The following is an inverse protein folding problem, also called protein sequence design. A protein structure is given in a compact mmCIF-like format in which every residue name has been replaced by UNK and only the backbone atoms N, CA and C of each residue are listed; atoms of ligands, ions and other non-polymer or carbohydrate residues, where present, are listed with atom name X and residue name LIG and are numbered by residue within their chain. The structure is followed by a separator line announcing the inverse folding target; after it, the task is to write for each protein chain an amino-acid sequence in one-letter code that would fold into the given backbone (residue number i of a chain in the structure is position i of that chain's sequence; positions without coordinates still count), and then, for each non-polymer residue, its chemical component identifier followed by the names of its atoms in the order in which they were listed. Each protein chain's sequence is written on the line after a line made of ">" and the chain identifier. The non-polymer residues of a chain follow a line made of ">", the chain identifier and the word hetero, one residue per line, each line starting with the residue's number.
data_IF_278824988171
#
_entry.id   IF_278824988171
#
_cell.length_a   1.000
_cell.length_b   1.000
_cell.length_c   1.000
_cell.angle_alpha   90.00
_cell.angle_beta   90.00
_cell.angle_gamma   90.00
#
_symmetry.space_group_name_H-M   'P 1'
#
loop_
_entity.id
_entity.type
_entity.pdbx_description
1 polymer ?
#
# COMPACT_ATOMS: atom_id res chain seq x y z
N UNK A 1 8.33 10.35 -2.31
CA UNK A 1 7.47 10.51 -0.68
C UNK A 1 7.82 8.63 -1.08
N UNK A 2 6.93 8.53 0.37
CA UNK A 2 6.85 7.51 0.95
C UNK A 2 8.08 6.05 2.12
N UNK A 3 9.12 7.06 1.82
CA UNK A 3 10.29 5.95 2.31
C UNK A 3 10.68 5.20 1.50
N UNK A 4 10.97 4.30 2.36
CA UNK A 4 10.93 2.42 2.16
C UNK A 4 9.39 1.82 2.05
N UNK A 5 8.52 2.72 2.07
CA UNK A 5 6.56 2.24 2.03
C UNK A 5 6.19 2.54 0.64
N UNK A 6 6.12 1.66 0.07
CA UNK A 6 5.72 1.46 -1.70
C UNK A 6 3.57 1.88 -1.47
N UNK A 7 3.22 1.57 -0.21
CA UNK A 7 2.02 2.14 -0.39
C UNK A 7 1.58 3.16 -1.56
N UNK A 8 2.04 4.34 -1.29
CA UNK A 8 1.75 5.56 -1.85
C UNK A 8 1.87 5.41 -3.24
N UNK A 9 3.06 5.18 -3.72
CA UNK A 9 3.08 4.85 -5.41
C UNK A 9 2.19 3.68 -5.71
N UNK A 10 2.07 2.60 -4.99
CA UNK A 10 1.41 1.06 -5.60
C UNK A 10 -0.22 1.83 -5.74
N UNK A 11 -1.08 2.37 -4.59
CA UNK A 11 -2.06 3.12 -4.47
C UNK A 11 -2.25 3.81 -5.49
N UNK A 12 -1.21 5.09 -5.80
CA UNK A 12 -1.27 5.81 -7.08
C UNK A 12 -1.59 5.19 -7.99
N UNK A 13 -0.94 4.47 -8.20
CA UNK A 13 -0.45 3.72 -9.54
C UNK A 13 -1.78 2.44 -10.01
N UNK A 14 -2.41 2.21 -9.18
CA UNK A 14 -3.75 1.40 -9.64
C UNK A 14 -4.87 2.15 -9.88
N UNK A 15 -5.14 3.60 -8.56
CA UNK A 15 -5.86 4.76 -8.99
C UNK A 15 -5.55 5.43 -10.48
N UNK A 16 -4.42 5.11 -10.92
CA UNK A 16 -4.05 6.38 -12.44
C UNK A 16 -3.89 5.44 -13.38
N UNK A 17 -4.03 4.37 -13.33
CA UNK A 17 -3.62 3.18 -14.14
C UNK A 17 -2.22 3.08 -15.09
N UNK A 18 -1.50 3.37 -13.88
CA UNK A 18 0.19 3.36 -14.26
C UNK A 18 0.84 2.04 -14.65
N UNK A 19 1.55 2.15 -15.64
CA UNK A 19 1.90 0.89 -16.43
C UNK A 19 2.89 0.31 -15.52
N UNK A 20 3.79 0.76 -14.55
CA UNK A 20 4.90 -0.03 -13.49
C UNK A 20 4.82 1.09 -12.38
N UNK A 21 4.83 0.71 -11.02
CA UNK A 21 5.04 0.89 -9.89
C UNK A 21 6.48 0.64 -9.13
N UNK A 22 7.60 1.14 -8.92
CA UNK A 22 8.78 0.92 -8.58
C UNK A 22 8.81 1.09 -7.19
N UNK A 23 8.69 -0.25 -6.07
CA UNK A 23 8.83 -0.17 -4.87
C UNK A 23 10.17 -0.67 -3.92
N UNK A 24 10.22 -0.36 -3.12
CA UNK A 24 10.85 -0.99 -2.00
C UNK A 24 10.64 -2.59 -1.41
N UNK A 25 9.73 -2.85 -1.03
CA UNK A 25 9.05 -3.88 -1.08
C UNK A 25 9.00 -5.25 -2.20
N UNK A 26 9.02 -4.96 -2.98
CA UNK A 26 9.09 -5.67 -4.64
C UNK A 26 10.24 -5.16 -5.61
N UNK A 27 11.34 -5.81 -4.74
CA UNK A 27 13.32 -5.79 -5.81
C UNK A 27 12.66 -5.99 -7.30
N UNK A 28 13.17 -5.14 -7.99
CA UNK A 28 13.38 -5.38 -9.48
C UNK A 28 14.62 -4.68 -9.74
N UNK A 29 14.69 -5.56 -11.06
CA UNK A 29 16.37 -5.95 -11.69
C UNK A 29 16.19 -5.01 -13.11
N UNK A 30 17.62 -5.01 -13.27
CA UNK A 30 17.68 -4.27 -15.12
C UNK A 30 16.82 -4.73 -15.81
N UNK A 31 16.61 -6.53 -15.83
CA UNK A 31 15.82 -6.93 -16.69
C UNK A 31 14.21 -6.90 -16.38
N UNK A 32 13.80 -6.39 -15.32
CA UNK A 32 12.53 -5.86 -15.24
C UNK A 32 12.22 -4.86 -15.67
N UNK A 33 13.29 -3.69 -15.70
CA UNK A 33 13.36 -2.30 -16.31
C UNK A 33 13.34 -2.31 -17.59
N UNK A 34 13.69 -3.45 -18.07
CA UNK A 34 13.98 -3.34 -19.72
C UNK A 34 12.69 -3.96 -20.24
N UNK A 35 11.79 -4.43 -19.77
CA UNK A 35 10.52 -5.86 -19.87
C UNK A 35 9.36 -4.99 -20.06
N UNK A 36 9.69 -3.85 -18.85
CA UNK A 36 8.78 -2.73 -18.87
C UNK A 36 8.92 -2.00 -19.87
N UNK A 37 10.08 -1.25 -20.31
CA UNK A 37 10.16 -0.45 -21.51
C UNK A 37 9.54 -1.03 -22.65
N UNK A 38 9.98 -2.76 -22.92
CA UNK A 38 9.51 -3.13 -23.99
C UNK A 38 7.99 -3.05 -23.89
N UNK A 39 7.33 -3.20 -22.77
CA UNK A 39 5.47 -3.32 -22.92
C UNK A 39 5.04 -1.99 -23.57
N UNK A 40 5.83 -0.60 -22.44
CA UNK A 40 5.68 0.09 -23.07
C UNK A 40 5.87 0.25 -24.98
N UNK A 41 6.67 0.54 -25.18
CA UNK A 41 7.09 0.84 -26.53
C UNK A 41 5.64 -0.39 -27.56
N UNK A 42 5.99 -1.56 -26.88
CA UNK A 42 4.49 -2.18 -27.62
C UNK A 42 3.03 -1.26 -27.21
N UNK A 43 2.76 -1.02 -26.00
CA UNK A 43 1.59 -0.20 -25.68
C UNK A 43 1.15 1.16 -26.60
N UNK A 44 2.37 1.54 -26.60
CA UNK A 44 2.46 3.41 -27.97
C UNK A 44 2.34 3.02 -29.03
N UNK A 45 2.42 1.52 -30.02
CA UNK A 45 2.06 1.21 -31.46
C UNK A 45 0.49 0.95 -31.21
N UNK A 46 -0.29 1.28 -29.82
CA UNK A 46 -1.45 0.65 -30.05
C UNK A 46 -2.26 2.22 -30.44
N UNK A 47 -3.71 2.54 -30.03
CA UNK A 47 -4.64 3.43 -29.94
C UNK A 47 -4.20 4.54 -28.38
N UNK A 48 -3.16 3.70 -27.71
CA UNK A 48 -3.37 4.42 -26.22
C UNK A 48 -1.74 4.77 -26.23
N UNK A 49 -1.60 6.05 -26.81
CA UNK A 49 0.04 6.63 -26.94
C UNK A 49 0.65 6.89 -25.54
N UNK A 50 0.18 6.85 -24.43
CA UNK A 50 0.45 7.54 -22.91
C UNK A 50 1.01 6.62 -22.46
N UNK A 51 1.84 6.61 -21.33
CA UNK A 51 2.39 6.01 -20.39
C UNK A 51 2.59 6.74 -19.13
N UNK A 52 2.56 5.82 -17.72
CA UNK A 52 2.82 6.64 -16.95
C UNK A 52 3.70 5.24 -15.83
N UNK A 53 4.71 5.79 -15.16
CA UNK A 53 5.71 5.41 -14.36
C UNK A 53 5.57 5.57 -13.13
N UNK A 54 5.31 5.19 -12.10
CA UNK A 54 5.80 5.65 -10.77
C UNK A 54 6.83 5.14 -10.03
N UNK A 55 7.64 5.87 -9.27
CA UNK A 55 8.69 5.20 -8.51
C UNK A 55 8.86 5.68 -7.12
N UNK A 56 8.54 4.89 -6.01
CA UNK A 56 9.14 5.23 -4.62
C UNK A 56 9.70 5.86 -4.47
N UNK A 57 10.62 6.76 -3.49
CA UNK A 57 11.70 7.31 -3.48
C UNK A 57 12.80 6.76 -2.61
N UNK A 58 12.42 5.59 -1.67
CA UNK A 58 13.78 4.43 -1.53
C UNK A 58 13.95 2.91 -1.98
N UNK A 59 13.34 2.99 -3.73
CA UNK A 59 12.67 1.72 -4.10
C UNK A 59 14.41 1.18 -4.48
N UNK A 60 15.44 1.85 -4.67
CA UNK A 60 16.23 1.34 -4.93
C UNK A 60 17.19 2.30 -4.84
N UNK A 61 18.64 2.00 -4.17
CA UNK A 61 19.67 2.93 -4.08
C UNK A 61 20.22 3.36 -5.68
N UNK A 62 20.33 2.15 -6.14
CA UNK A 62 20.91 2.97 -7.35
C UNK A 62 20.34 3.13 -8.72
N UNK A 63 18.55 2.50 -8.80
CA UNK A 63 17.80 3.18 -10.00
C UNK A 63 17.24 4.20 -9.82
N UNK A 64 18.02 5.26 -9.72
CA UNK A 64 17.39 6.85 -9.20
C UNK A 64 16.40 6.99 -10.22
N UNK A 65 15.50 8.11 -9.93
CA UNK A 65 14.78 8.73 -11.11
C UNK A 65 15.33 8.92 -12.52
N UNK A 66 16.79 9.65 -12.21
CA UNK A 66 17.81 9.81 -13.29
C UNK A 66 18.02 8.55 -14.12
N UNK A 67 18.63 7.97 -13.58
CA UNK A 67 18.50 6.53 -14.16
C UNK A 67 17.40 5.72 -15.39
N UNK A 68 16.59 5.58 -14.29
CA UNK A 68 14.96 5.03 -14.82
C UNK A 68 15.08 6.00 -16.33
N UNK A 69 14.33 7.13 -16.23
CA UNK A 69 14.19 8.20 -16.97
C UNK A 69 15.40 8.10 -17.95
N UNK A 70 16.52 8.03 -18.11
CA UNK A 70 17.69 8.09 -18.83
C UNK A 70 17.32 6.63 -19.43
N UNK A 71 17.41 5.76 -19.10
CA UNK A 71 16.78 3.89 -19.36
C UNK A 71 15.74 4.39 -20.52
N UNK A 72 14.74 4.41 -19.74
CA UNK A 72 13.71 4.80 -20.78
C UNK A 72 13.64 5.86 -22.08
N UNK A 73 14.25 6.90 -22.18
CA UNK A 73 14.50 7.22 -23.05
C UNK A 73 15.40 7.06 -23.84
N UNK A 74 16.54 6.57 -23.68
CA UNK A 74 17.82 5.21 -24.93
C UNK A 74 16.58 4.04 -24.93
N UNK A 75 16.34 3.44 -24.45
CA UNK A 75 15.57 2.10 -24.90
C UNK A 75 14.24 2.66 -25.39
N UNK A 76 13.66 3.29 -25.91
CA UNK A 76 12.78 3.90 -25.99
C UNK A 76 12.85 4.12 -27.66
N UNK A 77 14.32 4.40 -27.97
CA UNK A 77 14.56 4.37 -29.62
C UNK A 77 13.63 5.24 -30.34
N UNK A 78 13.14 6.35 -29.86
CA UNK A 78 12.69 7.76 -30.72
C UNK A 78 11.06 7.08 -30.75
N UNK A 79 10.21 5.98 -30.26
CA UNK A 79 8.56 5.48 -29.91
C UNK A 79 8.01 6.49 -29.44
N UNK A 80 8.86 6.91 -28.25
CA UNK A 80 7.95 7.74 -27.05
C UNK A 80 9.11 9.00 -26.36
N UNK A 81 8.80 9.76 -26.13
CA UNK A 81 9.84 11.10 -25.45
C UNK A 81 9.17 10.73 -24.08
N UNK A 82 10.61 10.88 -23.01
CA UNK A 82 10.23 10.77 -21.68
C UNK A 82 10.55 11.98 -20.82
N UNK A 83 9.76 12.12 -19.53
CA UNK A 83 9.73 13.32 -18.87
C UNK A 83 9.89 12.80 -17.44
N UNK A 84 10.72 13.18 -16.60
CA UNK A 84 10.74 13.04 -15.20
C UNK A 84 9.86 14.45 -14.26
N UNK A 85 9.28 13.88 -13.23
CA UNK A 85 8.99 14.96 -12.54
C UNK A 85 8.96 14.04 -10.62
N UNK A 86 9.30 14.84 -10.28
CA UNK A 86 9.40 15.35 -8.53
C UNK A 86 8.39 15.83 -8.26
N UNK A 87 7.38 15.39 -7.69
CA UNK A 87 6.82 16.02 -6.88
C UNK A 87 7.20 16.54 -5.83
N UNK A 88 8.03 15.93 -5.06
CA UNK A 88 8.13 16.71 -3.87
C UNK A 88 7.32 16.75 -2.59
N UNK A 89 7.45 18.16 -1.55
CA UNK A 89 6.33 18.42 -0.79
C UNK A 89 5.05 18.60 -1.03
N UNK A 90 4.85 18.75 -2.24
CA UNK A 90 3.60 18.95 -3.02
C UNK A 90 2.68 17.36 -2.45
N UNK A 91 2.94 16.43 -2.46
CA UNK A 91 2.50 15.20 -2.10
C UNK A 91 2.12 14.97 -0.39
N UNK A 92 2.56 16.48 -0.14
CA UNK A 92 1.52 16.45 1.38
C UNK A 92 0.29 17.24 1.31
N UNK A 93 -0.06 17.66 0.10
CA UNK A 93 -1.23 18.29 -0.38
C UNK A 93 -1.15 19.38 0.45
N UNK A 94 -2.31 20.23 -0.21
CA UNK A 94 -2.56 21.96 0.75
C UNK A 94 -3.84 21.44 1.77
N UNK A 95 -4.84 22.04 1.51
CA UNK A 95 -6.44 21.73 2.32
C UNK A 95 -6.35 20.22 2.44
N UNK A 96 -6.59 19.53 3.55
CA UNK A 96 -6.82 18.57 3.99
C UNK A 96 -8.28 17.80 3.15
N UNK A 97 -8.49 16.21 2.85
CA UNK A 97 -9.30 16.46 1.93
C UNK A 97 -11.00 16.11 3.01
N UNK A 98 -12.00 15.61 2.56
CA UNK A 98 -12.96 15.56 3.38
C UNK A 98 -13.04 14.33 4.29
N UNK A 99 -12.68 13.15 3.71
CA UNK A 99 -11.89 11.94 3.93
C UNK A 99 -10.90 12.10 5.71
N UNK A 100 -9.95 13.15 5.29
CA UNK A 100 -9.01 12.95 6.33
C UNK A 100 -9.62 13.63 7.33
N UNK A 101 -10.42 15.20 7.12
CA UNK A 101 -10.85 15.82 8.08
C UNK A 101 -11.68 15.41 9.30
N UNK A 102 -12.59 13.81 8.02
CA UNK A 102 -13.55 13.33 8.96
C UNK A 102 -12.92 12.12 9.68
N UNK A 103 -12.16 11.83 9.34
CA UNK A 103 -11.25 10.37 9.78
C UNK A 103 -10.31 10.59 10.91
N UNK A 104 -9.78 12.42 11.13
CA UNK A 104 -8.99 13.26 11.60
C UNK A 104 -10.19 13.16 13.51
N UNK A 105 -11.01 13.77 12.80
CA UNK A 105 -12.25 14.15 14.30
C UNK A 105 -12.47 12.40 14.86
N UNK A 106 -12.67 11.40 14.15
CA UNK A 106 -13.12 10.06 14.50
C UNK A 106 -12.13 9.69 15.38
N UNK A 107 -10.92 9.98 15.14
CA UNK A 107 -9.48 9.36 15.79
C UNK A 107 -9.60 10.01 17.11
N UNK A 108 -9.27 11.66 16.80
CA UNK A 108 -9.20 11.89 18.05
C UNK A 108 -10.27 11.94 19.13
N UNK A 109 -11.68 11.87 18.53
CA UNK A 109 -12.67 11.58 19.61
C UNK A 109 -12.53 10.43 20.64
N UNK A 110 -12.61 9.03 19.58
CA UNK A 110 -12.26 7.59 20.42
C UNK A 110 -10.99 7.90 20.57
N UNK A 111 -9.65 8.37 20.42
CA UNK A 111 -8.62 8.36 21.67
C UNK A 111 -9.41 9.16 23.19
N UNK A 112 -9.95 10.06 23.01
CA UNK A 112 -9.95 11.28 24.10
C UNK A 112 -11.12 10.35 25.22
N UNK A 113 -12.16 9.49 24.35
CA UNK A 113 -12.83 8.46 24.97
C UNK A 113 -12.31 7.27 25.77
N UNK A 114 -11.40 6.60 24.83
CA UNK A 114 -10.51 5.49 25.26
C UNK A 114 -9.52 6.42 26.88
N UNK A 115 -8.54 7.46 26.36
CA UNK A 115 -8.29 7.56 27.38
C UNK A 115 -9.14 8.13 28.52
N UNK A 116 -10.17 8.65 28.65
CA UNK A 116 -10.84 9.09 29.62
C UNK A 116 -11.40 7.77 30.18
N UNK A 117 -11.72 6.65 29.92
CA UNK A 117 -11.61 5.36 30.41
C UNK A 117 -10.30 4.21 31.42
N UNK A 118 -9.34 4.79 30.60
CA UNK A 118 -8.38 4.19 30.81
C UNK A 118 -8.13 4.86 32.49
N UNK A 119 -7.75 6.44 32.16
CA UNK A 119 -7.71 6.90 33.69
C UNK A 119 -8.73 6.43 34.24
N UNK A 120 -9.51 6.21 34.37
CA UNK A 120 -10.43 5.64 35.07
C UNK A 120 -9.87 3.98 36.00
N UNK A 121 -9.99 3.59 34.91
CA UNK A 121 -9.44 2.32 35.65
C UNK A 121 -7.98 1.73 35.97
N UNK A 122 -7.06 2.91 35.91
CA UNK A 122 -5.78 2.91 36.38
C UNK A 122 -5.47 3.95 37.44
N UNK A 123 -6.75 4.86 37.81
CA UNK A 123 -6.84 5.42 38.86
C UNK A 123 -7.16 4.47 40.35
N UNK A 124 -6.82 4.21 41.34
CA UNK A 124 -7.06 3.58 42.38
C UNK A 124 -6.40 4.27 43.59
N UNK A 125 -7.27 4.23 44.65
CA UNK A 125 -7.16 5.31 45.87
C UNK A 125 -5.66 5.80 46.07
N UNK A 126 -5.94 6.94 44.97
CA UNK A 126 -5.09 8.33 45.15
C UNK A 126 -3.77 7.86 44.37
N UNK A 127 -3.66 6.55 43.53
CA UNK A 127 -2.20 6.25 42.89
C UNK A 127 -2.58 5.53 41.62
N UNK A 128 -1.96 6.07 40.61
CA UNK A 128 -1.83 5.57 39.29
C UNK A 128 -1.08 4.18 38.96
N UNK A 129 -2.04 3.35 38.42
CA UNK A 129 -1.70 1.60 38.15
C UNK A 129 -1.73 1.44 36.62
N UNK A 130 -0.84 2.18 35.69
CA UNK A 130 -0.70 1.83 34.23
C UNK A 130 0.33 0.80 34.12
N UNK A 131 0.58 -0.01 34.59
CA UNK A 131 1.61 -1.54 34.43
C UNK A 131 1.40 -2.20 33.42
N UNK A 132 -0.18 -2.44 32.83
CA UNK A 132 -0.25 -3.44 31.91
C UNK A 132 0.00 -2.98 30.60
N UNK A 133 0.21 -3.39 29.31
CA UNK A 133 0.36 -3.52 28.07
C UNK A 133 -0.78 -2.38 27.49
N UNK A 134 -1.68 -2.70 28.21
CA UNK A 134 -2.60 -1.54 27.71
C UNK A 134 -2.91 -0.46 28.09
N UNK A 135 -2.05 0.19 28.59
CA UNK A 135 -2.17 1.16 29.14
C UNK A 135 -1.50 2.58 28.02
N UNK A 136 -0.54 1.56 27.46
CA UNK A 136 0.07 2.19 25.93
C UNK A 136 -0.30 1.60 24.58
N UNK A 137 -1.15 2.08 23.74
CA UNK A 137 -1.74 1.60 22.65
C UNK A 137 -1.76 2.61 21.73
N UNK A 138 -1.69 2.33 20.45
CA UNK A 138 -1.79 3.33 19.13
C UNK A 138 -3.13 2.56 18.59
N UNK A 139 -3.82 3.87 18.26
CA UNK A 139 -4.89 3.54 17.59
C UNK A 139 -5.10 3.52 16.21
N UNK A 140 -5.43 2.56 15.70
CA UNK A 140 -5.11 2.10 13.85
C UNK A 140 -6.44 1.89 13.75
N UNK A 141 -6.21 1.27 12.50
CA UNK A 141 -7.38 1.40 11.39
C UNK A 141 -7.02 -0.24 10.94
N UNK A 142 -8.21 -1.68 11.35
CA UNK A 142 -8.25 -3.14 10.23
C UNK A 142 -9.25 -2.46 9.55
N UNK A 143 -9.38 -2.75 8.48
CA UNK A 143 -10.29 -2.87 7.92
C UNK A 143 -11.68 -1.53 7.81
N UNK A 144 -12.32 -2.37 8.61
CA UNK A 144 -13.31 -1.27 8.98
C UNK A 144 -13.52 -0.16 10.44
N UNK A 145 -12.51 -1.33 11.31
CA UNK A 145 -12.56 -1.04 13.09
C UNK A 145 -11.37 -0.45 13.04
N UNK A 146 -11.92 1.12 14.54
CA UNK A 146 -10.66 1.30 14.91
C UNK A 146 -10.68 0.73 15.70
N UNK A 147 -8.99 -0.13 16.13
CA UNK A 147 -8.50 -0.53 16.85
C UNK A 147 -7.73 -0.37 17.85
N UNK A 148 -7.71 -0.16 19.52
CA UNK A 148 -5.97 -0.03 20.33
C UNK A 148 -5.33 -1.27 20.11
N UNK A 149 -4.33 -1.01 19.81
CA UNK A 149 -3.10 -2.31 19.80
C UNK A 149 -2.16 -1.66 20.58
N UNK A 150 -1.77 -2.41 21.69
CA UNK A 150 -0.54 -2.36 22.42
C UNK A 150 0.56 -2.06 21.85
N UNK A 151 1.56 -0.75 22.11
CA UNK A 151 2.88 -0.75 21.82
C UNK A 151 3.72 -2.27 21.60
N UNK A 152 4.06 -2.37 22.39
CA UNK A 152 4.61 -4.17 23.08
C UNK A 152 4.64 -5.39 21.43
N UNK A 153 3.44 -5.51 21.51
CA UNK A 153 2.90 -6.18 20.43
C UNK A 153 3.28 -5.63 19.49
N UNK A 154 2.95 -4.46 18.84
CA UNK A 154 3.71 -3.99 17.82
C UNK A 154 4.69 -3.34 17.16
N UNK A 155 5.57 -3.86 18.10
CA UNK A 155 7.25 -3.54 18.55
C UNK A 155 7.66 -5.30 17.34
N UNK A 156 6.93 -6.35 17.91
CA UNK A 156 7.46 -7.18 17.24
C UNK A 156 7.20 -7.39 15.61
N UNK A 157 6.04 -6.63 15.22
CA UNK A 157 5.41 -6.55 13.45
C UNK A 157 6.09 -5.12 13.18
N UNK A 158 7.37 -4.64 13.44
CA UNK A 158 7.70 -3.50 13.12
C UNK A 158 9.64 -3.83 12.52
N UNK A 159 9.57 -3.85 11.68
CA UNK A 159 10.90 -3.50 11.07
C UNK A 159 11.33 -1.86 11.80
N UNK A 160 12.14 -1.79 12.43
CA UNK A 160 12.42 -0.24 12.65
C UNK A 160 13.34 0.27 11.79
N UNK A 161 13.91 -0.66 11.12
CA UNK A 161 15.91 0.06 10.36
C UNK A 161 14.91 1.07 9.15
N UNK A 162 14.00 0.33 8.71
CA UNK A 162 13.01 1.05 7.18
C UNK A 162 12.23 1.39 7.71
N UNK A 163 11.10 1.06 9.05
CA UNK A 163 9.95 1.96 9.93
C UNK A 163 9.17 1.55 8.66
N UNK A 164 9.28 -0.04 8.69
CA UNK A 164 7.99 -0.58 8.13
C UNK A 164 7.41 -1.45 8.75
N UNK A 165 5.71 -1.50 8.73
CA UNK A 165 5.32 -3.15 8.93
C UNK A 165 6.01 -4.25 8.57
N UNK A 166 5.82 -5.77 8.73
CA UNK A 166 6.30 -6.85 8.63
C UNK A 166 5.53 -7.40 7.54
N UNK A 167 4.03 -7.22 7.44
CA UNK A 167 2.55 -7.52 6.64
C UNK A 167 2.59 -6.64 5.95
N UNK A 168 2.72 -6.32 4.60
CA UNK A 168 2.35 -5.08 3.73
C UNK A 168 0.88 -5.82 2.87
N UNK A 169 -0.31 -5.16 3.23
CA UNK A 169 -1.46 -5.86 2.52
C UNK A 169 -1.49 -5.64 1.05
N UNK A 170 -1.52 -3.99 0.62
CA UNK A 170 -1.41 -3.62 -0.49
C UNK A 170 -0.37 -4.52 -1.88
N UNK A 171 0.45 -5.20 -1.02
CA UNK A 171 0.82 -6.10 -2.09
C UNK A 171 0.90 -7.18 -2.85
N UNK A 172 -0.84 -7.78 -1.99
CA UNK A 172 -1.97 -8.06 -2.23
C UNK A 172 -2.20 -7.52 -3.84
N UNK A 173 -2.78 -6.68 -4.26
CA UNK A 173 -2.93 -5.90 -4.94
C UNK A 173 -2.77 -5.62 -6.27
N UNK A 174 -0.87 -5.65 -6.22
CA UNK A 174 0.18 -5.63 -7.65
C UNK A 174 -0.26 -6.16 -8.35
N UNK A 175 -0.64 -7.47 -8.30
CA UNK A 175 -0.86 -8.32 -9.73
C UNK A 175 -1.91 -7.62 -10.42
N UNK A 176 -2.91 -6.88 -9.80
CA UNK A 176 -4.05 -6.06 -10.35
C UNK A 176 -3.57 -5.05 -11.33
N UNK A 177 -2.61 -4.29 -10.41
CA UNK A 177 -1.61 -3.33 -11.67
C UNK A 177 -1.42 -3.90 -13.05
N UNK A 178 -0.26 -5.11 -12.78
CA UNK A 178 -0.11 -5.38 -14.15
C UNK A 178 -1.29 -5.97 -15.18
N UNK A 179 -2.30 -6.31 -14.59
CA UNK A 179 -3.30 -7.35 -15.17
C UNK A 179 -4.08 -5.96 -16.40
N UNK A 180 -4.37 -4.60 -15.46
CA UNK A 180 -4.87 -2.98 -15.75
C UNK A 180 -3.87 -2.91 -16.61
N UNK A 181 -2.87 -3.10 -16.50
CA UNK A 181 -1.71 -2.41 -17.48
C UNK A 181 -2.05 -3.19 -18.99
N UNK A 182 -2.21 -4.25 -18.45
CA UNK A 182 -2.19 -5.69 -19.68
C UNK A 182 -0.93 -6.11 -20.23
N UNK A 183 -0.07 -5.93 -19.30
CA UNK A 183 0.91 -7.06 -19.47
C UNK A 183 0.65 -8.78 -19.60
N UNK A 184 1.66 -9.38 -20.43
CA UNK A 184 1.36 -10.46 -20.77
C UNK A 184 1.92 -11.26 -19.45
N UNK A 185 0.95 -11.69 -18.81
CA UNK A 185 1.46 -12.52 -17.18
C UNK A 185 1.09 -13.87 -17.26
N UNK A 186 1.79 -15.01 -17.17
CA UNK A 186 1.27 -15.93 -16.67
C UNK A 186 0.90 -16.47 -15.34
N UNK A 187 -0.44 -15.74 -15.07
CA UNK A 187 -0.97 -16.30 -14.06
C UNK A 187 -1.44 -17.44 -13.71
N UNK A 188 -0.78 -18.71 -12.32
CA UNK A 188 -1.03 -18.93 -12.04
C UNK A 188 -2.05 -19.16 -11.10
N UNK A 189 -3.34 -19.68 -11.94
CA UNK A 189 -4.52 -19.28 -10.70
C UNK A 189 -4.78 -20.40 -10.12
N UNK A 190 -3.62 -20.95 -9.40
CA UNK A 190 -4.27 -22.33 -8.66
C UNK A 190 -3.69 -21.90 -7.23
N UNK A 191 -4.94 -21.49 -6.96
CA UNK A 191 -5.30 -20.80 -5.45
C UNK A 191 -6.67 -22.45 -4.97
N UNK A 192 -5.99 -23.29 -4.86
CA UNK A 192 -6.80 -24.33 -4.80
C UNK A 192 -7.88 -23.30 -3.33
N UNK A 193 -9.02 -22.76 -3.99
CA UNK A 193 -10.64 -22.43 -3.33
C UNK A 193 -11.36 -23.80 -2.83
N UNK A 194 -10.81 -24.11 -1.77
CA UNK A 194 -12.08 -25.01 -1.36
C UNK A 194 -13.48 -24.27 -0.75
N UNK A 195 -13.70 -24.41 -2.39
CA UNK A 195 -15.85 -24.23 -2.76
C UNK A 195 -15.80 -25.15 -2.11
N UNK A 196 -16.22 -25.54 -0.55
CA UNK A 196 -17.31 -26.14 -0.05
C UNK A 196 -19.00 -25.62 -0.56
N UNK A 197 -19.07 -26.44 -1.22
CA UNK A 197 -20.33 -26.10 -1.76
C UNK A 197 -21.66 -26.37 -0.55
N UNK A 198 -22.33 -24.44 -0.35
CA UNK A 198 -23.42 -24.68 0.74
C UNK A 198 -24.93 -25.65 0.03
N UNK A 199 -24.29 -27.16 -0.36
CA UNK A 199 -25.75 -27.45 -0.15
C UNK A 199 -26.35 -27.69 0.99
N UNK A 200 -27.51 -27.20 1.41
CA UNK A 200 -28.23 -27.39 2.41
C UNK A 200 -29.41 -28.38 1.96
N UNK A 201 -29.25 -29.23 2.19
CA UNK A 201 -30.25 -30.36 1.88
C UNK A 201 -31.24 -29.60 2.98
N UNK A 202 -32.29 -28.89 2.54
CA UNK A 202 -33.60 -29.18 3.26
C UNK A 202 -33.84 -30.76 3.04
N UNK A 203 -34.10 -30.98 4.57
CA UNK A 203 -34.62 -32.02 5.17
C UNK A 203 -36.54 -31.88 4.91
N UNK A 204 -36.79 -32.84 3.75
CA UNK A 204 -37.93 -32.20 3.70
C UNK A 204 -38.94 -33.56 4.55
N UNK A 205 -39.31 -33.26 5.97
CA UNK A 205 -40.22 -33.95 7.24
C UNK A 205 -41.20 -34.29 5.99
N UNK A 206 -41.15 -35.73 6.05
CA UNK A 206 -43.00 -36.68 5.74
C UNK A 206 -42.83 -37.43 6.82
N UNK A 207 -44.04 -36.78 7.57
CA UNK A 207 -45.26 -37.85 8.22
C UNK A 207 -44.67 -38.32 9.45
#
# INVERSE_FOLDING_TARGET
>A
MGGFCGYLATMAGLAAGADAAYIFEDPFTIHDLELNVEHLVQKMKTTVKRGLILRNEKSNMNYTTDFIFNLYSEEGKGIFDCRKNVLGHMQQGGTPTPFDRNFGTKMGAKAVLWLSDKLKECYRHGRIFANTPESACILGMRKRHLVFQPLQELKAQTDFEHRLPTDQWWLKLRPILKILAKYKISLDYSEKAHIEHIVRKRSVEKK
#
